data_IF_074576875231
#
_entry.id   IF_074576875231
#
_cell.length_a   1.000
_cell.length_b   1.000
_cell.length_c   1.000
_cell.angle_alpha   90.00
_cell.angle_beta   90.00
_cell.angle_gamma   90.00
#
_symmetry.space_group_name_H-M   'P 1'
#
loop_
_entity.id
_entity.type
_entity.pdbx_description
1 polymer ?
#
# COMPACT_ATOMS: atom_id res chain seq x y z
N UNK A 1 -22.96 -1.86 -1.11
CA UNK A 1 -22.10 -1.05 -0.65
C UNK A 1 -20.63 -2.56 -0.81
N UNK A 2 -19.31 -1.75 -1.37
CA UNK A 2 -18.48 -2.53 -1.75
C UNK A 2 -18.14 -3.33 -0.26
N UNK A 3 -17.57 -5.29 -0.55
CA UNK A 3 -17.11 -5.48 1.09
C UNK A 3 -16.03 -5.11 1.39
N UNK A 4 -15.09 -4.58 1.11
CA UNK A 4 -13.97 -4.05 1.79
C UNK A 4 -14.10 -2.54 1.94
N UNK A 5 -15.63 -1.72 1.86
CA UNK A 5 -15.91 -0.25 2.98
C UNK A 5 -16.44 -0.98 4.00
N UNK A 6 -17.44 -2.29 4.22
CA UNK A 6 -18.07 -2.91 4.79
C UNK A 6 -16.81 -3.22 6.27
N UNK A 7 -15.90 -4.07 5.12
CA UNK A 7 -14.90 -4.47 6.31
C UNK A 7 -13.86 -3.53 7.14
N UNK A 8 -13.80 -2.40 6.48
CA UNK A 8 -12.92 -1.24 6.79
C UNK A 8 -13.55 -0.41 8.15
N UNK A 9 -14.62 -0.66 8.10
CA UNK A 9 -15.58 0.49 8.69
C UNK A 9 -15.80 -0.39 10.35
N UNK A 10 -16.47 -1.78 10.12
CA UNK A 10 -16.27 -2.66 11.18
C UNK A 10 -14.59 -2.35 12.05
N UNK A 11 -13.93 -2.50 11.07
CA UNK A 11 -12.29 -2.51 11.85
C UNK A 11 -12.84 -1.31 12.81
N UNK A 12 -12.48 -0.07 12.03
CA UNK A 12 -12.72 1.28 12.56
C UNK A 12 -13.26 1.30 14.04
N UNK A 13 -14.98 0.58 14.00
CA UNK A 13 -16.38 0.54 14.77
C UNK A 13 -15.23 -0.01 16.05
N UNK A 14 -14.51 -1.09 15.92
CA UNK A 14 -14.17 -1.99 17.29
C UNK A 14 -12.83 -1.74 17.59
N UNK A 15 -12.15 -0.75 16.77
CA UNK A 15 -10.96 -0.45 17.50
C UNK A 15 -11.19 1.34 17.86
N UNK A 16 -12.34 1.79 18.13
CA UNK A 16 -12.82 2.69 18.64
C UNK A 16 -14.39 3.05 18.97
N UNK A 17 -14.44 2.29 20.48
CA UNK A 17 -15.77 1.68 20.87
C UNK A 17 -16.64 3.01 21.05
N UNK A 18 -17.46 3.77 20.32
CA UNK A 18 -18.23 4.90 20.68
C UNK A 18 -17.90 5.74 19.36
N UNK A 19 -17.40 5.29 18.36
CA UNK A 19 -17.32 6.34 17.52
C UNK A 19 -18.85 5.91 16.58
N UNK A 20 -18.96 6.97 16.39
CA UNK A 20 -20.36 7.29 15.12
C UNK A 20 -20.10 6.05 13.76
N UNK A 21 -21.19 5.92 13.59
CA UNK A 21 -21.15 5.10 12.16
C UNK A 21 -20.64 5.88 11.28
N UNK A 22 -21.30 6.86 10.61
CA UNK A 22 -21.27 7.36 9.64
C UNK A 22 -19.81 8.42 9.62
N UNK A 23 -19.26 8.80 11.04
CA UNK A 23 -18.06 8.97 11.31
C UNK A 23 -16.93 7.79 10.37
N UNK A 24 -17.16 6.71 11.09
CA UNK A 24 -16.38 5.75 10.69
C UNK A 24 -16.19 4.91 8.99
N UNK A 25 -17.71 5.57 8.15
CA UNK A 25 -17.64 5.17 7.01
C UNK A 25 -17.14 6.32 6.41
N UNK A 26 -16.82 7.68 6.89
CA UNK A 26 -16.28 9.06 5.88
C UNK A 26 -14.78 8.54 6.65
N UNK A 27 -14.02 7.89 7.08
CA UNK A 27 -12.45 7.90 7.58
C UNK A 27 -12.17 6.34 6.83
N UNK A 28 -13.04 5.56 6.73
CA UNK A 28 -12.81 4.37 5.85
C UNK A 28 -12.97 4.44 4.06
N UNK A 29 -13.87 5.60 3.96
CA UNK A 29 -14.16 6.52 2.45
C UNK A 29 -12.66 6.85 1.95
N UNK A 30 -12.16 7.52 3.19
CA UNK A 30 -10.87 8.63 2.70
C UNK A 30 -9.79 7.76 2.21
N UNK A 31 -9.74 6.86 3.75
CA UNK A 31 -8.49 5.97 3.56
C UNK A 31 -8.74 4.95 2.39
N UNK A 32 -9.31 4.61 2.09
CA UNK A 32 -10.14 3.00 1.01
C UNK A 32 -10.01 4.20 -0.50
N UNK A 33 -9.93 5.61 -0.63
CA UNK A 33 -9.76 6.36 -1.84
C UNK A 33 -8.17 6.38 -1.72
N UNK A 34 -7.56 6.62 -0.81
CA UNK A 34 -6.26 6.97 -0.97
C UNK A 34 -5.51 6.09 -1.51
N UNK A 35 -5.83 4.69 -0.90
CA UNK A 35 -5.16 3.25 -1.08
C UNK A 35 -5.43 2.60 -2.67
N UNK A 36 -6.71 3.89 -3.51
CA UNK A 36 -7.18 3.25 -4.40
C UNK A 36 -7.81 1.74 -4.95
N UNK A 37 -8.52 1.35 -3.32
CA UNK A 37 -9.57 0.82 -3.54
C UNK A 37 -10.81 1.35 -3.69
N UNK A 38 -11.08 2.40 -3.74
CA UNK A 38 -12.42 2.84 -4.47
C UNK A 38 -12.02 3.94 -5.11
N UNK A 39 -12.78 4.65 -6.51
CA UNK A 39 -12.68 5.60 -7.38
C UNK A 39 -13.09 6.96 -5.91
N UNK A 40 -11.91 7.52 -6.52
CA UNK A 40 -12.26 9.40 -5.81
C UNK A 40 -13.47 9.67 -5.92
N UNK A 41 -14.16 10.36 -4.57
CA UNK A 41 -15.41 11.21 -4.25
C UNK A 41 -16.06 10.47 -4.55
N UNK A 42 -16.22 9.08 -4.09
CA UNK A 42 -17.04 7.84 -4.93
C UNK A 42 -16.72 6.80 -3.43
N UNK A 43 -18.10 5.65 -3.59
CA UNK A 43 -17.99 4.58 -2.66
C UNK A 43 -17.73 3.14 -3.31
N UNK A 44 -17.57 3.63 -4.83
CA UNK A 44 -17.54 2.47 -5.59
C UNK A 44 -16.09 2.02 -5.55
N UNK A 45 -15.79 0.92 -5.84
CA UNK A 45 -15.09 0.26 -5.62
C UNK A 45 -14.64 -0.30 -7.17
N UNK A 46 -12.86 -0.22 -7.18
CA UNK A 46 -11.86 -0.41 -7.94
C UNK A 46 -11.94 -1.90 -8.27
N UNK A 47 -11.25 -2.59 -9.74
CA UNK A 47 -11.13 -3.61 -10.06
C UNK A 47 -9.99 -4.24 -8.56
N UNK A 48 -9.05 -3.75 -8.45
CA UNK A 48 -8.38 -3.44 -6.88
C UNK A 48 -8.91 -3.57 -5.96
N UNK A 49 -9.89 -2.63 -5.51
CA UNK A 49 -10.68 -2.89 -4.02
C UNK A 49 -11.67 -3.99 -3.69
N UNK A 50 -12.34 -4.80 -5.54
CA UNK A 50 -13.34 -5.71 -5.06
C UNK A 50 -12.40 -7.41 -4.73
N UNK A 51 -11.09 -7.46 -5.88
CA UNK A 51 -10.27 -8.49 -5.44
C UNK A 51 -10.01 -8.15 -3.66
N UNK A 52 -9.44 -7.34 -3.54
CA UNK A 52 -9.24 -6.98 -2.19
C UNK A 52 -9.89 -7.51 -1.12
N UNK A 53 -11.41 -6.94 -1.47
CA UNK A 53 -12.85 -7.55 -0.21
C UNK A 53 -13.16 -9.09 -0.47
N UNK A 54 -12.43 -9.45 -1.61
CA UNK A 54 -12.47 -11.23 -1.63
C UNK A 54 -12.23 -11.61 -0.77
N UNK A 55 -10.59 -11.01 -0.62
CA UNK A 55 -9.66 -11.42 0.08
C UNK A 55 -9.72 -11.55 1.87
N UNK A 56 -9.27 -12.68 2.76
CA UNK A 56 -9.42 -12.50 3.67
C UNK A 56 -8.09 -11.47 4.27
N UNK A 57 -8.11 -10.70 5.70
CA UNK A 57 -7.19 -9.77 6.13
C UNK A 57 -5.85 -10.06 6.19
N UNK A 58 -5.94 -11.21 6.60
CA UNK A 58 -4.31 -11.71 6.73
C UNK A 58 -3.76 -12.03 5.47
N UNK A 59 -4.40 -12.42 4.05
CA UNK A 59 -3.50 -12.48 2.90
C UNK A 59 -3.50 -11.31 2.50
N UNK A 60 -4.67 -10.02 2.72
CA UNK A 60 -4.01 -8.88 2.36
C UNK A 60 -2.54 -8.72 2.50
N UNK A 61 -2.25 -8.72 4.32
CA UNK A 61 -0.99 -8.35 4.91
C UNK A 61 0.07 -9.30 4.70
N UNK A 62 -0.08 -10.47 3.95
CA UNK A 62 0.74 -10.99 3.42
C UNK A 62 1.17 -10.09 1.66
N UNK A 63 0.56 -9.96 0.88
CA UNK A 63 0.66 -9.67 -0.23
C UNK A 63 1.54 -8.48 0.13
N UNK A 64 1.13 -7.45 0.95
CA UNK A 64 1.63 -6.26 1.53
C UNK A 64 2.93 -6.39 2.11
N UNK A 65 3.51 -7.51 2.35
CA UNK A 65 4.88 -7.95 3.07
C UNK A 65 5.54 -7.67 1.63
N UNK A 66 5.11 -8.82 0.51
CA UNK A 66 5.65 -9.52 -0.51
C UNK A 66 6.21 -7.89 -1.32
N UNK A 67 5.19 -7.35 -1.27
CA UNK A 67 5.57 -5.96 -2.26
C UNK A 67 6.49 -5.29 -1.67
N UNK A 68 6.43 -5.01 -0.54
CA UNK A 68 7.70 -4.26 0.05
C UNK A 68 9.34 -5.24 0.05
N UNK A 69 9.13 -6.51 0.52
CA UNK A 69 10.32 -6.99 0.27
C UNK A 69 10.77 -7.19 -1.51
N UNK A 70 9.98 -6.78 -2.07
CA UNK A 70 10.11 -6.93 -3.84
C UNK A 70 11.16 -5.32 -4.14
N UNK A 71 10.24 -4.17 -3.28
CA UNK A 71 10.72 -2.78 -3.41
C UNK A 71 12.02 -2.53 -2.83
N UNK A 72 12.24 -3.34 -1.80
CA UNK A 72 13.59 -3.25 -1.39
C UNK A 72 14.59 -3.61 -1.91
N UNK A 73 14.23 -4.85 -2.73
CA UNK A 73 15.51 -5.89 -3.77
C UNK A 73 15.48 -5.24 -4.69
N UNK A 74 14.53 -4.37 -5.47
CA UNK A 74 15.19 -3.52 -6.42
C UNK A 74 15.75 -2.68 -6.18
N UNK A 75 15.31 -1.41 -4.63
CA UNK A 75 15.86 -0.64 -3.94
C UNK A 75 17.48 -0.76 -4.03
N UNK A 76 18.20 -2.21 -3.11
CA UNK A 76 19.43 -2.76 -3.25
C UNK A 76 19.79 -3.02 -4.38
N UNK A 77 18.99 -3.13 -5.34
CA UNK A 77 19.68 -4.09 -6.93
C UNK A 77 20.11 -2.57 -7.76
N UNK A 78 19.63 -1.28 -7.51
CA UNK A 78 19.72 -0.15 -7.77
C UNK A 78 21.10 0.47 -7.40
N UNK A 79 21.03 0.55 -6.08
CA UNK A 79 22.13 1.20 -5.56
C UNK A 79 23.42 0.23 -5.64
N UNK A 80 23.36 -0.98 -5.91
CA UNK A 80 24.28 -1.72 -6.45
C UNK A 80 25.01 -1.37 -7.58
N UNK A 81 23.89 -1.13 -8.83
CA UNK A 81 24.57 -0.73 -9.87
C UNK A 81 24.80 0.84 -9.64
N UNK A 82 24.93 1.59 -9.02
CA UNK A 82 25.33 3.06 -8.75
C UNK A 82 26.69 2.83 -8.18
N UNK A 83 26.81 1.91 -7.60
CA UNK A 83 28.69 1.59 -6.75
C UNK A 83 29.56 0.84 -8.16
N UNK A 84 29.10 0.42 -8.65
CA UNK A 84 29.69 -0.85 -9.52
C UNK A 84 30.25 0.33 -10.93
N UNK A 85 29.45 1.73 -11.00
CA UNK A 85 29.57 2.37 -12.09
C UNK A 85 31.02 3.50 -11.57
N UNK A 86 31.19 3.38 -10.35
CA UNK A 86 32.72 4.22 -9.70
C UNK A 86 33.98 3.74 -9.31
N UNK A 87 34.27 2.94 -10.67
CA UNK A 87 35.73 2.51 -10.13
C UNK A 87 36.75 2.48 -11.23
N UNK A 88 36.41 3.05 -12.38
CA UNK A 88 37.60 3.44 -13.26
C UNK A 88 38.05 4.68 -13.69
N UNK A 89 38.12 5.85 -13.07
CA UNK A 89 38.76 6.95 -13.41
C UNK A 89 39.34 7.41 -12.06
N UNK A 90 40.64 6.80 -11.74
CA UNK A 90 42.01 7.35 -10.97
C UNK A 90 43.12 6.84 -10.93
N UNK A 91 43.70 5.79 -11.87
CA UNK A 91 44.87 5.44 -12.48
C UNK A 91 45.92 6.46 -13.64
N UNK A 92 45.34 7.32 -13.82
CA UNK A 92 46.18 8.16 -14.98
C UNK A 92 46.95 9.68 -15.13
N UNK A 93 48.14 9.50 -14.25
CA UNK A 93 48.29 11.36 -14.47
C UNK A 93 48.70 11.80 -13.06
N UNK A 94 50.09 11.66 -12.45
CA UNK A 94 50.66 11.99 -11.74
C UNK A 94 51.85 11.59 -11.32
N UNK A 95 53.36 11.64 -11.08
CA UNK A 95 53.98 12.52 -12.13
C UNK A 95 55.39 11.51 -12.97
#
# INVERSE_FOLDING_TARGET
>A
MPAILEDAVKSIMKDNPGMKEGAAYAIATKTLQKSGDLKDGTVQATEKGKRRGEMSKATRAKTRAEKYKIEREKERKGEAKSRDGRDERSTSGRL
#
